data_IF_355032532441
#
_entry.id   IF_355032532441
#
_cell.length_a   1.000
_cell.length_b   1.000
_cell.length_c   1.000
_cell.angle_alpha   90.00
_cell.angle_beta   90.00
_cell.angle_gamma   90.00
#
_symmetry.space_group_name_H-M   'P 1'
#
loop_
_entity.id
_entity.type
_entity.pdbx_description
1 polymer ?
#
# COMPACT_ATOMS: atom_id res chain seq x y z
N UNK A 1 -17.99 -29.41 36.71
CA UNK A 1 -18.25 -30.12 35.64
C UNK A 1 -19.48 -29.56 35.36
N UNK A 2 -19.74 -29.46 33.83
CA UNK A 2 -21.47 -29.50 33.40
C UNK A 2 -21.78 -30.88 32.72
N UNK A 3 -22.94 -31.08 33.14
CA UNK A 3 -23.92 -32.08 32.47
C UNK A 3 -24.75 -31.73 30.62
N UNK A 4 -23.83 -32.74 30.18
CA UNK A 4 -24.93 -32.25 28.86
C UNK A 4 -25.87 -33.48 28.91
N UNK A 5 -27.13 -33.91 28.73
CA UNK A 5 -27.67 -34.81 29.10
C UNK A 5 -27.21 -35.59 30.22
N UNK A 6 -26.96 -36.63 29.84
CA UNK A 6 -26.94 -37.53 31.07
C UNK A 6 -25.04 -37.59 31.04
N UNK A 7 -24.50 -37.13 30.21
CA UNK A 7 -23.13 -37.04 30.13
C UNK A 7 -22.45 -36.01 31.14
N UNK A 8 -21.37 -36.61 31.87
CA UNK A 8 -20.94 -35.87 32.48
C UNK A 8 -19.15 -34.89 31.87
N UNK A 9 -19.42 -33.95 31.81
CA UNK A 9 -18.33 -33.01 30.70
C UNK A 9 -17.43 -31.83 31.72
N UNK A 10 -16.37 -32.21 31.15
CA UNK A 10 -15.14 -31.33 30.96
C UNK A 10 -15.44 -30.09 29.64
N UNK A 11 -15.76 -28.79 30.13
CA UNK A 11 -15.57 -27.65 28.87
C UNK A 11 -14.37 -26.84 29.04
N UNK A 12 -13.42 -27.10 28.24
CA UNK A 12 -11.84 -27.03 27.71
C UNK A 12 -12.43 -25.59 27.02
N UNK A 13 -11.84 -24.37 26.93
CA UNK A 13 -12.09 -23.26 26.39
C UNK A 13 -11.19 -23.69 25.64
N UNK A 14 -12.01 -23.13 23.67
CA UNK A 14 -11.58 -23.01 22.57
C UNK A 14 -9.97 -22.59 22.92
N UNK A 15 -8.86 -23.61 22.16
CA UNK A 15 -7.76 -23.65 21.49
C UNK A 15 -7.23 -22.23 20.61
N UNK A 16 -7.35 -20.71 21.37
CA UNK A 16 -7.35 -19.87 20.21
C UNK A 16 -6.13 -20.00 19.57
N UNK A 17 -5.76 -20.45 18.23
CA UNK A 17 -4.38 -20.51 17.66
C UNK A 17 -3.81 -18.57 18.00
N UNK A 18 -2.90 -18.08 18.28
CA UNK A 18 -2.03 -17.11 18.56
C UNK A 18 -1.89 -16.49 17.20
N UNK A 19 -1.56 -17.76 15.63
CA UNK A 19 -0.92 -17.39 14.76
C UNK A 19 -2.08 -16.67 13.99
N UNK A 20 -2.43 -15.70 13.38
CA UNK A 20 -3.78 -15.79 12.05
C UNK A 20 -3.82 -16.66 11.13
N UNK A 21 -4.53 -16.93 9.89
CA UNK A 21 -4.32 -17.93 9.19
C UNK A 21 -3.58 -17.58 8.06
N UNK A 22 -2.31 -18.39 7.26
CA UNK A 22 -1.71 -18.36 6.18
C UNK A 22 -2.82 -18.99 5.44
N UNK A 23 -2.67 -18.10 3.56
CA UNK A 23 -3.06 -18.98 3.10
C UNK A 23 -2.01 -19.90 2.01
N UNK A 24 -1.80 -21.20 1.74
CA UNK A 24 -1.09 -22.24 1.02
C UNK A 24 -1.42 -22.00 -0.56
N UNK A 25 -2.19 -20.99 -0.85
CA UNK A 25 -2.48 -20.44 -2.35
C UNK A 25 -1.49 -19.25 -2.70
N UNK A 26 -1.54 -17.92 -1.69
CA UNK A 26 -0.98 -17.03 -1.92
C UNK A 26 0.20 -16.64 -0.72
N UNK A 27 0.22 -17.30 0.03
CA UNK A 27 1.31 -17.45 0.96
C UNK A 27 0.72 -15.95 2.24
N UNK A 28 0.19 -15.44 1.90
CA UNK A 28 -0.31 -14.23 2.68
C UNK A 28 -1.11 -14.59 4.06
N UNK A 29 -1.47 -13.82 5.09
CA UNK A 29 -1.78 -14.16 6.36
C UNK A 29 -3.52 -13.30 6.22
N UNK A 30 -4.32 -13.83 7.14
CA UNK A 30 -5.34 -13.06 7.56
C UNK A 30 -6.66 -14.04 6.88
N UNK A 31 -6.43 -15.04 6.22
CA UNK A 31 -7.25 -16.08 5.06
C UNK A 31 -6.62 -17.32 4.74
N UNK A 32 -7.82 -18.15 4.49
CA UNK A 32 -7.90 -19.73 4.14
C UNK A 32 -7.72 -20.05 2.86
N UNK A 33 -6.97 -20.68 2.24
CA UNK A 33 -6.69 -20.95 0.82
C UNK A 33 -7.86 -21.54 0.19
N UNK A 34 -8.95 -21.85 0.95
CA UNK A 34 -10.29 -22.12 0.12
C UNK A 34 -11.03 -20.57 -0.42
N UNK A 35 -10.82 -19.85 0.51
CA UNK A 35 -11.39 -18.25 -0.07
C UNK A 35 -10.45 -17.55 -0.37
N UNK A 36 -9.38 -17.80 -1.16
CA UNK A 36 -8.54 -17.13 -1.54
C UNK A 36 -8.27 -16.74 -3.40
N UNK A 37 -9.10 -15.94 -3.77
CA UNK A 37 -9.20 -15.30 -5.17
C UNK A 37 -7.61 -14.91 -5.61
N UNK A 38 -6.47 -15.13 -4.98
CA UNK A 38 -5.02 -14.09 -5.42
C UNK A 38 -4.52 -15.09 -6.26
N UNK A 39 -3.64 -15.05 -6.84
CA UNK A 39 -2.73 -15.27 -7.68
C UNK A 39 -1.70 -16.89 -6.89
N UNK A 40 -1.56 -17.90 -7.30
CA UNK A 40 -0.83 -18.79 -6.08
C UNK A 40 0.44 -18.15 -6.13
N UNK A 41 1.78 -18.25 -4.96
CA UNK A 41 2.57 -17.30 -4.97
C UNK A 41 3.33 -19.50 -3.96
N UNK A 42 4.22 -19.81 -4.53
CA UNK A 42 4.91 -20.93 -4.12
C UNK A 42 5.55 -20.37 -2.92
N UNK A 43 5.88 -21.50 -1.59
CA UNK A 43 6.40 -21.31 -0.33
C UNK A 43 7.86 -21.50 -0.43
N UNK A 44 8.19 -22.42 -1.57
CA UNK A 44 9.81 -22.50 -1.42
C UNK A 44 10.32 -21.25 -2.09
N UNK A 45 9.99 -21.01 -3.10
CA UNK A 45 10.59 -20.03 -4.35
C UNK A 45 9.81 -18.78 -4.68
N UNK A 46 8.71 -18.19 -3.84
CA UNK A 46 8.37 -16.93 -4.48
C UNK A 46 7.63 -17.04 -5.92
N UNK A 47 7.56 -18.18 -6.52
CA UNK A 47 7.15 -17.84 -7.95
C UNK A 47 5.60 -18.35 -7.87
N UNK A 48 5.64 -17.58 -9.47
CA UNK A 48 4.15 -17.68 -9.49
C UNK A 48 2.94 -19.10 -10.28
N UNK A 49 3.18 -19.97 -9.37
CA UNK A 49 2.98 -21.65 -9.09
C UNK A 49 2.54 -22.05 -7.44
N UNK A 50 1.71 -22.96 -7.81
CA UNK A 50 1.30 -23.99 -6.47
C UNK A 50 2.84 -25.01 -5.68
N UNK A 51 3.04 -24.53 -4.95
CA UNK A 51 3.76 -25.20 -4.23
C UNK A 51 4.55 -26.80 -4.67
N UNK A 52 2.89 -27.48 -5.17
CA UNK A 52 3.26 -29.15 -5.50
C UNK A 52 3.78 -28.75 -6.43
N UNK A 53 3.69 -27.63 -7.68
CA UNK A 53 4.26 -27.61 -8.74
C UNK A 53 5.83 -27.24 -9.48
N UNK A 54 6.51 -27.36 -7.74
CA UNK A 54 7.38 -26.12 -8.00
C UNK A 54 9.04 -26.92 -8.09
N UNK A 55 9.29 -26.98 -9.06
CA UNK A 55 10.89 -27.87 -9.60
C UNK A 55 12.08 -27.59 -8.55
N UNK A 56 12.10 -26.39 -7.67
CA UNK A 56 13.14 -26.50 -7.02
C UNK A 56 13.42 -27.66 -5.81
N UNK A 57 14.40 -27.98 -5.93
CA UNK A 57 14.62 -29.17 -4.61
C UNK A 57 14.75 -28.91 -3.01
N UNK A 58 14.33 -29.62 -2.23
CA UNK A 58 14.23 -29.58 -1.15
C UNK A 58 15.51 -28.37 -0.35
N UNK A 59 16.65 -28.68 -0.84
CA UNK A 59 17.83 -28.32 -0.09
C UNK A 59 18.03 -26.96 -1.07
N UNK A 60 17.47 -26.49 -2.04
CA UNK A 60 17.63 -25.22 -2.34
C UNK A 60 17.29 -24.03 -1.32
N UNK A 61 17.59 -23.25 -1.45
CA UNK A 61 17.69 -21.75 -0.84
C UNK A 61 16.18 -21.03 -1.22
N UNK A 62 15.52 -21.34 -0.01
CA UNK A 62 14.32 -21.07 -0.50
C UNK A 62 14.36 -18.94 0.02
N UNK A 63 13.09 -18.50 -1.11
CA UNK A 63 12.96 -16.74 -0.99
C UNK A 63 11.34 -16.72 -0.54
N UNK A 64 11.42 -16.16 0.87
CA UNK A 64 10.04 -16.02 1.19
C UNK A 64 9.28 -15.31 0.15
N UNK A 65 7.75 -15.58 0.40
CA UNK A 65 7.19 -14.53 -0.53
C UNK A 65 6.72 -13.01 0.08
N UNK A 66 6.71 -13.03 1.43
CA UNK A 66 6.20 -11.76 2.30
C UNK A 66 7.40 -10.70 1.99
N UNK A 67 8.40 -11.44 2.62
CA UNK A 67 10.03 -10.29 2.90
C UNK A 67 10.83 -10.60 2.24
N UNK A 68 10.82 -11.32 1.25
CA UNK A 68 12.24 -11.77 0.06
C UNK A 68 12.85 -12.06 0.95
N UNK A 69 13.42 -12.84 2.18
CA UNK A 69 14.62 -13.14 2.87
C UNK A 69 14.93 -14.82 2.39
N UNK A 70 16.27 -14.93 2.81
CA UNK A 70 16.56 -16.23 2.68
C UNK A 70 15.45 -17.53 3.29
N UNK A 71 14.14 -17.41 3.78
CA UNK A 71 13.99 -18.70 3.90
C UNK A 71 11.87 -18.80 3.65
N UNK A 72 11.52 -20.07 3.79
CA UNK A 72 10.35 -19.59 3.47
C UNK A 72 9.18 -19.12 3.84
N UNK A 73 8.26 -19.27 3.27
CA UNK A 73 7.23 -17.92 3.91
C UNK A 73 6.04 -18.26 4.90
N UNK A 74 6.82 -19.65 5.25
CA UNK A 74 5.88 -19.97 7.05
C UNK A 74 7.16 -20.13 8.10
N UNK A 75 8.33 -18.77 7.65
CA UNK A 75 8.86 -19.16 8.48
C UNK A 75 8.96 -18.09 10.00
N UNK A 76 8.84 -19.20 10.91
CA UNK A 76 8.10 -18.60 12.10
C UNK A 76 8.54 -16.80 12.52
N UNK A 77 10.59 -16.89 12.35
CA UNK A 77 11.31 -15.55 12.80
C UNK A 77 11.00 -14.55 11.35
N UNK A 78 9.98 -14.67 10.46
CA UNK A 78 9.67 -13.74 9.37
C UNK A 78 9.47 -12.43 9.80
N UNK A 79 10.29 -11.23 9.25
CA UNK A 79 10.09 -9.52 10.08
C UNK A 79 8.55 -9.36 9.89
N UNK A 80 7.94 -10.28 8.25
CA UNK A 80 6.92 -9.70 8.02
C UNK A 80 5.90 -10.50 8.59
N UNK A 81 6.07 -11.36 9.54
CA UNK A 81 4.83 -12.35 10.35
C UNK A 81 4.15 -11.33 11.55
N UNK A 82 2.58 -11.59 11.74
CA UNK A 82 2.20 -10.74 12.45
C UNK A 82 2.35 -10.73 13.88
N UNK A 83 2.94 -12.30 14.27
CA UNK A 83 3.28 -11.80 15.83
C UNK A 83 4.85 -11.41 15.89
N UNK A 84 5.56 -10.98 14.60
CA UNK A 84 6.58 -10.66 15.08
C UNK A 84 6.44 -8.68 14.76
N UNK A 85 5.47 -8.70 13.49
CA UNK A 85 5.15 -6.99 13.60
C UNK A 85 3.89 -6.47 14.39
N UNK A 86 3.62 -6.98 15.12
CA UNK A 86 3.10 -6.67 16.34
C UNK A 86 3.94 -5.98 17.31
N UNK A 87 4.71 -6.75 17.74
CA UNK A 87 5.61 -5.84 18.50
C UNK A 87 6.51 -4.54 18.58
N UNK A 88 6.62 -4.70 17.28
CA UNK A 88 7.12 -3.19 16.75
C UNK A 88 6.50 -2.32 16.82
N UNK A 89 5.14 -2.39 16.66
CA UNK A 89 4.45 -1.48 16.66
C UNK A 89 4.03 -0.42 17.79
N UNK A 90 4.20 -1.48 18.59
CA UNK A 90 3.76 -0.87 20.88
C UNK A 90 4.57 0.22 20.89
N UNK A 91 6.22 0.41 20.23
CA UNK A 91 7.06 1.28 20.49
C UNK A 91 7.15 2.36 19.65
N UNK A 92 6.03 3.06 18.54
CA UNK A 92 5.47 3.74 17.66
C UNK A 92 4.98 5.00 18.72
N UNK A 93 5.68 5.62 18.95
CA UNK A 93 5.03 7.47 19.72
C UNK A 93 3.48 7.58 18.63
N UNK A 94 2.41 7.22 19.55
CA UNK A 94 1.24 7.33 19.05
C UNK A 94 0.76 8.77 18.91
N UNK A 95 1.98 9.38 17.64
CA UNK A 95 1.44 10.41 16.86
C UNK A 95 -0.29 11.02 17.23
N UNK A 96 -0.69 11.72 17.86
CA UNK A 96 -2.33 11.93 18.11
C UNK A 96 -2.50 12.12 16.96
N UNK A 97 -2.94 11.61 15.99
CA UNK A 97 -3.36 11.98 14.66
C UNK A 97 -4.85 13.06 14.68
N UNK A 98 -5.74 13.26 15.67
CA UNK A 98 -6.56 14.09 16.60
C UNK A 98 -5.72 15.30 16.10
N UNK A 99 -4.72 15.86 16.39
CA UNK A 99 -3.81 16.97 16.99
C UNK A 99 -3.48 17.85 15.80
N UNK A 100 -2.94 16.50 14.95
CA UNK A 100 -2.79 17.12 13.53
C UNK A 100 -3.59 17.09 12.31
N UNK A 101 -4.70 16.50 12.26
CA UNK A 101 -5.97 16.87 11.79
C UNK A 101 -6.68 18.45 12.00
N UNK A 102 -6.21 18.57 13.38
CA UNK A 102 -7.26 19.67 13.73
C UNK A 102 -6.23 21.04 13.72
N UNK A 103 -4.68 20.55 13.47
CA UNK A 103 -3.96 21.86 12.91
C UNK A 103 -4.31 21.89 11.56
N UNK A 104 -4.25 20.95 10.44
CA UNK A 104 -4.02 21.51 9.17
C UNK A 104 -5.77 21.41 8.64
N UNK A 105 -6.59 21.62 9.79
CA UNK A 105 -7.72 22.10 9.49
C UNK A 105 -8.00 23.53 9.95
N UNK A 106 -7.53 24.37 10.71
CA UNK A 106 -7.50 25.52 10.77
C UNK A 106 -6.96 26.26 9.97
N UNK A 107 -5.53 25.76 9.38
CA UNK A 107 -5.06 26.54 8.08
C UNK A 107 -5.40 26.14 6.71
N UNK A 108 -6.50 25.46 6.92
CA UNK A 108 -7.56 25.63 5.49
C UNK A 108 -8.60 26.39 5.24
N UNK A 109 -8.51 27.14 6.90
CA UNK A 109 -10.37 27.76 7.32
C UNK A 109 -9.78 29.09 7.46
N UNK A 110 -8.36 29.67 7.33
CA UNK A 110 -8.05 30.78 7.16
C UNK A 110 -7.71 31.23 5.43
N UNK A 111 -7.88 30.62 4.81
CA UNK A 111 -7.75 31.13 3.13
C UNK A 111 -8.88 31.23 2.59
N UNK A 112 -10.41 30.80 3.14
CA UNK A 112 -11.60 30.95 2.11
C UNK A 112 -11.67 32.39 2.01
N UNK A 113 -11.80 32.89 0.96
CA UNK A 113 -12.23 34.36 1.08
C UNK A 113 -13.84 33.94 1.10
N UNK A 114 -14.45 35.52 2.03
CA UNK A 114 -15.48 35.67 2.34
C UNK A 114 -16.62 36.30 1.66
N UNK A 115 -17.65 35.83 1.47
CA UNK A 115 -18.96 35.89 0.39
C UNK A 115 -18.55 37.89 0.66
N UNK A 116 -18.40 38.92 1.49
CA UNK A 116 -18.36 39.54 1.24
C UNK A 116 -17.13 40.55 0.48
N UNK A 117 -15.85 39.69 0.34
CA UNK A 117 -14.23 40.07 -0.16
C UNK A 117 -15.01 39.21 -2.11
N UNK A 118 -15.83 38.62 -2.24
CA UNK A 118 -15.99 37.51 -3.18
C UNK A 118 -16.74 38.74 -4.26
N UNK A 119 -17.84 39.36 -3.84
CA UNK A 119 -18.72 40.72 -4.14
C UNK A 119 -17.80 41.80 -4.37
N UNK A 120 -16.64 42.33 -3.48
CA UNK A 120 -15.78 44.07 -4.20
C UNK A 120 -14.71 43.55 -5.39
N UNK A 121 -15.00 42.04 -5.90
CA UNK A 121 -14.10 41.47 -6.93
C UNK A 121 -14.26 42.84 -8.31
N UNK A 122 -13.66 43.42 -8.56
CA UNK A 122 -13.97 44.11 -9.66
C UNK A 122 -13.51 43.37 -11.29
N UNK A 123 -14.87 43.03 -11.82
CA UNK A 123 -15.20 42.02 -13.36
C UNK A 123 -14.03 42.88 -14.08
N UNK A 124 -12.80 42.97 -14.09
CA UNK A 124 -12.43 43.83 -14.76
C UNK A 124 -11.72 42.50 -15.79
N UNK A 125 -12.39 42.32 -16.73
CA UNK A 125 -12.03 41.86 -18.11
C UNK A 125 -10.39 40.93 -18.20
N UNK A 126 -9.78 40.07 -17.93
CA UNK A 126 -9.18 39.47 -17.92
C UNK A 126 -8.78 38.19 -19.16
N UNK A 127 -9.22 39.04 -20.26
CA UNK A 127 -8.82 37.92 -21.62
C UNK A 127 -7.44 38.60 -22.45
N UNK A 128 -6.67 39.03 -21.75
CA UNK A 128 -5.18 39.64 -22.64
C UNK A 128 -3.92 38.82 -21.75
N UNK A 129 -4.35 38.07 -20.62
CA UNK A 129 -3.54 37.44 -20.01
C UNK A 129 -3.31 36.09 -20.44
N UNK A 130 -4.02 35.33 -20.67
CA UNK A 130 -4.63 33.87 -21.86
C UNK A 130 -4.09 33.77 -22.95
N UNK A 131 -4.39 35.31 -23.62
CA UNK A 131 -3.78 35.48 -25.37
C UNK A 131 -2.07 35.41 -25.03
N UNK A 132 -1.77 36.12 -24.43
CA UNK A 132 -0.37 36.91 -24.16
C UNK A 132 0.23 35.34 -23.44
N UNK A 133 0.14 34.26 -22.76
CA UNK A 133 0.30 32.99 -22.24
C UNK A 133 0.42 32.01 -23.99
N UNK A 134 -0.83 32.03 -24.44
CA UNK A 134 -0.95 30.74 -25.59
C UNK A 134 0.14 31.74 -26.32
N UNK A 135 0.18 32.89 -26.49
CA UNK A 135 1.24 33.00 -27.87
C UNK A 135 2.79 33.11 -27.34
N UNK A 136 3.25 33.21 -25.99
CA UNK A 136 4.16 32.71 -25.66
C UNK A 136 5.00 31.50 -26.06
N UNK A 137 3.40 30.48 -25.33
CA UNK A 137 3.74 29.34 -25.81
C UNK A 137 3.92 28.44 -26.84
N UNK A 138 3.33 29.22 -28.11
CA UNK A 138 3.50 28.71 -29.21
C UNK A 138 4.89 29.26 -29.64
N UNK A 139 5.52 30.52 -29.26
CA UNK A 139 6.64 30.95 -29.87
C UNK A 139 8.08 29.90 -29.10
N UNK A 140 7.43 29.43 -28.05
CA UNK A 140 8.63 28.55 -27.25
C UNK A 140 8.82 27.22 -28.43
N UNK A 141 7.27 26.72 -28.78
CA UNK A 141 7.53 25.53 -29.49
C UNK A 141 8.01 25.41 -31.08
N UNK A 142 8.42 26.72 -31.24
CA UNK A 142 8.49 27.35 -32.73
C UNK A 142 10.14 27.06 -32.69
N UNK A 143 10.64 27.96 -31.59
CA UNK A 143 12.28 28.02 -30.56
C UNK A 143 12.75 26.06 -30.98
N UNK A 144 11.84 25.61 -30.21
CA UNK A 144 11.99 24.39 -30.20
C UNK A 144 12.74 23.96 -31.27
N UNK A 145 11.51 23.76 -32.16
CA UNK A 145 11.63 22.89 -33.69
C UNK A 145 12.75 23.97 -34.24
N UNK A 146 13.23 25.02 -34.21
CA UNK A 146 14.40 25.03 -34.90
C UNK A 146 15.30 25.01 -34.56
N UNK A 147 15.18 24.61 -33.01
CA UNK A 147 16.84 23.91 -32.26
C UNK A 147 17.24 22.53 -33.00
N UNK A 148 16.12 21.39 -33.15
CA UNK A 148 15.83 20.34 -33.18
C UNK A 148 16.45 20.04 -34.56
N UNK A 149 15.76 21.08 -35.85
CA UNK A 149 16.23 20.68 -36.77
C UNK A 149 18.02 21.13 -37.22
N UNK A 150 18.53 22.26 -36.52
CA UNK A 150 19.66 22.83 -35.98
C UNK A 150 20.55 21.27 -35.71
N UNK A 151 20.24 20.72 -35.38
CA UNK A 151 20.50 19.83 -34.92
C UNK A 151 21.01 18.54 -35.77
N UNK A 152 20.23 18.33 -36.09
CA UNK A 152 19.40 17.07 -37.68
C UNK A 152 20.62 17.03 -38.57
N UNK A 153 21.12 18.91 -39.31
CA UNK A 153 21.84 19.09 -40.14
C UNK A 153 23.52 19.58 -39.70
N UNK A 154 24.16 19.26 -38.75
CA UNK A 154 25.08 18.89 -38.51
C UNK A 154 25.93 17.99 -38.27
N UNK A 155 25.55 16.32 -39.29
CA UNK A 155 26.21 15.09 -39.34
C UNK A 155 26.10 15.15 -40.87
#
# INVERSE_FOLDING_TARGET
MKTIGFFRVVVEPLNKSSMPPQSYRCQEFFHHSRFCARAPKCLKCSGGHLTSECTKSAKAQAKCANCSGPHPANFSGCPKNPINTKNNNKNKPTKNVWQERAAARKEKQSTKPTFAEVVKRPQNNESLDAKEMMTQMAQMMAQWGQMLSILQTKF
#
